data_IF_072873814723
#
_entry.id   IF_072873814723
#
_cell.length_a   1.000
_cell.length_b   1.000
_cell.length_c   1.000
_cell.angle_alpha   90.00
_cell.angle_beta   90.00
_cell.angle_gamma   90.00
#
_symmetry.space_group_name_H-M   'P 1'
#
loop_
_entity.id
_entity.type
_entity.pdbx_description
1 polymer ?
#
# COMPACT_ATOMS: atom_id res chain seq x y z
N UNK A 1 0.11 0.39 -32.30
CA UNK A 1 0.42 0.39 -31.09
C UNK A 1 1.92 1.36 -31.24
N UNK A 2 1.44 2.69 -30.32
CA UNK A 2 2.66 3.89 -29.74
C UNK A 2 3.04 3.74 -28.59
N UNK A 3 4.60 4.02 -28.70
CA UNK A 3 5.00 3.72 -27.46
C UNK A 3 5.10 4.58 -26.81
N UNK A 4 4.55 4.04 -25.51
CA UNK A 4 4.40 5.25 -24.32
C UNK A 4 5.71 5.14 -23.41
N UNK A 5 5.87 6.46 -23.43
CA UNK A 5 7.55 6.66 -22.63
C UNK A 5 7.23 7.54 -21.44
N UNK A 6 8.05 6.79 -20.28
CA UNK A 6 8.14 7.53 -18.99
C UNK A 6 9.12 8.24 -18.77
N UNK A 7 9.38 9.00 -18.21
CA UNK A 7 10.45 9.82 -18.06
C UNK A 7 10.64 10.54 -17.17
N UNK A 8 11.58 10.64 -15.45
CA UNK A 8 11.71 11.84 -15.21
C UNK A 8 11.61 13.31 -15.34
N UNK A 9 12.03 13.35 -16.99
CA UNK A 9 12.23 14.73 -17.28
C UNK A 9 12.03 14.36 -18.90
N UNK A 10 11.14 15.50 -19.61
CA UNK A 10 11.28 15.42 -20.85
C UNK A 10 12.54 16.35 -21.60
N UNK A 11 12.91 15.41 -22.21
CA UNK A 11 14.18 15.84 -23.63
C UNK A 11 13.33 17.01 -24.60
N UNK A 12 13.36 18.09 -25.17
CA UNK A 12 13.00 18.85 -25.95
C UNK A 12 13.19 17.62 -27.16
N UNK A 13 13.17 17.12 -27.55
CA UNK A 13 13.29 16.09 -28.66
C UNK A 13 12.11 14.97 -28.35
N UNK A 14 12.06 14.22 -27.10
CA UNK A 14 10.92 13.46 -26.80
C UNK A 14 9.95 13.96 -26.90
N UNK A 15 10.00 15.32 -26.62
CA UNK A 15 8.75 16.18 -26.47
C UNK A 15 8.02 16.33 -28.43
N UNK A 16 8.73 16.95 -28.58
CA UNK A 16 8.94 16.88 -30.25
C UNK A 16 7.89 15.83 -30.96
N UNK A 17 8.40 14.53 -30.15
CA UNK A 17 7.92 13.28 -31.00
C UNK A 17 6.20 13.10 -30.70
N UNK A 18 6.27 13.50 -29.44
CA UNK A 18 4.78 12.93 -28.44
C UNK A 18 4.63 14.19 -29.09
N UNK A 19 4.45 15.54 -29.52
CA UNK A 19 3.09 15.85 -30.20
C UNK A 19 3.65 15.91 -32.03
N UNK A 20 4.54 15.30 -32.43
CA UNK A 20 3.84 14.83 -33.54
C UNK A 20 3.22 13.21 -33.73
N UNK A 21 2.79 13.26 -32.47
CA UNK A 21 2.35 11.82 -32.11
C UNK A 21 2.88 10.43 -32.61
N UNK A 22 4.19 10.47 -32.67
CA UNK A 22 4.84 9.09 -32.95
C UNK A 22 5.23 8.74 -31.36
N UNK A 23 4.57 9.14 -30.37
CA UNK A 23 5.18 8.77 -28.98
C UNK A 23 3.95 8.87 -27.52
N UNK A 24 3.76 8.40 -26.53
CA UNK A 24 3.12 9.47 -25.86
C UNK A 24 4.07 9.16 -24.70
N UNK A 25 3.90 11.09 -24.22
CA UNK A 25 5.27 11.15 -22.83
C UNK A 25 4.27 11.27 -21.94
N UNK A 26 4.78 10.91 -20.65
CA UNK A 26 4.58 11.25 -19.04
C UNK A 26 6.26 11.38 -18.68
N UNK A 27 6.37 12.95 -18.37
CA UNK A 27 7.25 13.53 -17.95
C UNK A 27 7.13 13.44 -15.56
N UNK A 28 7.50 12.65 -14.96
CA UNK A 28 6.75 12.51 -14.05
C UNK A 28 7.86 14.50 -13.20
N UNK A 29 8.93 14.34 -13.48
CA UNK A 29 9.34 15.93 -12.36
C UNK A 29 8.48 17.26 -12.93
N UNK A 30 7.92 16.92 -14.61
CA UNK A 30 7.19 17.96 -14.94
C UNK A 30 5.88 18.33 -14.83
N UNK A 31 5.23 17.14 -14.01
CA UNK A 31 3.99 17.00 -14.58
C UNK A 31 3.50 17.02 -15.73
N UNK A 32 3.99 16.58 -16.79
CA UNK A 32 3.72 16.77 -18.07
C UNK A 32 3.23 15.35 -19.33
N UNK A 33 2.18 15.29 -19.20
CA UNK A 33 0.98 14.65 -20.33
C UNK A 33 0.69 14.86 -21.80
N UNK A 34 1.80 13.92 -22.79
CA UNK A 34 1.16 14.37 -24.03
C UNK A 34 0.87 12.69 -24.67
N UNK A 35 -0.58 13.08 -24.80
CA UNK A 35 -1.24 11.76 -25.58
C UNK A 35 -1.97 12.06 -26.85
N UNK A 36 -1.41 11.63 -27.74
CA UNK A 36 -1.69 11.26 -29.13
C UNK A 36 -1.81 13.03 -29.87
N UNK A 37 -0.31 13.56 -29.35
CA UNK A 37 -0.27 14.83 -29.55
C UNK A 37 -0.55 16.27 -29.05
N UNK A 38 -1.45 15.39 -28.19
CA UNK A 38 -2.48 16.49 -27.43
C UNK A 38 -1.62 16.44 -25.73
N UNK A 39 -1.68 18.30 -25.33
CA UNK A 39 -0.63 18.34 -24.16
C UNK A 39 -1.84 18.08 -22.99
N UNK A 40 -2.01 17.61 -21.77
CA UNK A 40 -2.81 17.53 -21.00
C UNK A 40 -2.14 17.66 -19.80
N UNK A 41 -0.84 18.44 -19.83
CA UNK A 41 -0.33 19.21 -18.73
C UNK A 41 -1.07 19.63 -18.16
N UNK A 42 -1.86 21.00 -18.38
CA UNK A 42 -2.86 22.17 -18.10
C UNK A 42 -3.58 21.43 -17.15
N UNK A 43 -4.36 20.08 -17.21
CA UNK A 43 -5.36 19.45 -16.81
C UNK A 43 -4.72 18.28 -14.75
N UNK A 44 -3.60 18.47 -15.23
CA UNK A 44 -2.58 18.00 -14.23
C UNK A 44 -1.91 19.07 -12.72
N UNK A 45 -2.06 20.00 -13.44
CA UNK A 45 -1.53 20.80 -12.93
C UNK A 45 -2.61 21.75 -11.88
N UNK A 46 -4.22 21.27 -12.43
CA UNK A 46 -5.14 21.88 -10.80
C UNK A 46 -4.90 20.98 -10.40
N UNK A 47 -4.72 19.83 -10.25
CA UNK A 47 -4.69 19.54 -8.43
C UNK A 47 -3.86 19.54 -7.83
N UNK A 48 -4.25 20.23 -6.55
CA UNK A 48 -3.19 20.53 -5.52
C UNK A 48 -2.11 19.32 -5.15
N UNK A 49 -0.73 20.05 -4.84
CA UNK A 49 -0.16 18.70 -4.75
C UNK A 49 -0.55 18.25 -3.66
N UNK A 50 -0.56 17.14 -2.55
CA UNK A 50 -0.96 16.46 -1.26
C UNK A 50 -0.27 17.08 -0.20
N UNK A 51 -1.00 17.35 0.81
CA UNK A 51 -0.72 18.28 1.71
C UNK A 51 0.49 17.78 2.29
N UNK A 52 0.80 16.20 2.38
CA UNK A 52 2.19 15.55 2.67
C UNK A 52 2.96 14.40 1.23
N UNK A 53 3.62 15.44 0.64
CA UNK A 53 4.14 14.59 0.35
C UNK A 53 5.87 14.14 1.69
N UNK A 54 5.88 13.29 1.95
CA UNK A 54 7.10 12.83 2.64
C UNK A 54 8.53 13.28 2.05
N UNK A 55 9.47 13.97 2.61
CA UNK A 55 10.13 14.53 1.95
C UNK A 55 10.87 12.53 1.43
N UNK A 56 11.19 12.44 0.66
CA UNK A 56 11.86 11.04 0.19
C UNK A 56 13.67 10.97 0.55
N UNK A 57 13.68 10.75 1.73
CA UNK A 57 15.27 10.37 2.28
C UNK A 57 16.09 9.27 1.43
N UNK A 58 16.96 10.33 1.13
CA UNK A 58 18.08 9.59 -0.23
C UNK A 58 18.31 8.40 -0.21
N UNK A 59 18.18 7.34 -0.87
CA UNK A 59 18.06 5.80 -0.32
C UNK A 59 16.88 5.30 -0.66
N UNK A 60 16.87 3.83 -1.46
CA UNK A 60 16.02 3.10 -1.31
C UNK A 60 15.42 2.26 0.08
N UNK A 61 13.98 3.00 0.21
CA UNK A 61 13.37 2.52 1.46
C UNK A 61 13.86 1.49 1.82
N UNK A 62 13.48 0.85 3.62
CA UNK A 62 14.31 -0.32 4.23
C UNK A 62 12.71 -1.40 3.95
N UNK A 63 12.27 -1.36 3.30
CA UNK A 63 10.87 -2.51 2.78
C UNK A 63 11.33 -3.75 4.09
N UNK A 64 12.88 -4.17 3.53
CA UNK A 64 12.67 -5.74 4.27
C UNK A 64 12.96 -5.65 5.60
N UNK A 65 13.09 -3.85 6.44
CA UNK A 65 13.23 -3.85 7.94
C UNK A 65 11.68 -3.68 8.61
N UNK A 66 11.05 -3.16 7.36
CA UNK A 66 9.27 -2.90 7.65
C UNK A 66 8.86 -4.56 7.83
N UNK A 67 9.04 -5.25 6.95
CA UNK A 67 8.39 -6.63 6.84
C UNK A 67 8.83 -7.38 8.13
N UNK A 68 10.20 -7.74 8.31
CA UNK A 68 10.36 -8.62 9.63
C UNK A 68 9.65 -7.76 10.66
N UNK A 69 9.57 -6.16 10.92
CA UNK A 69 9.22 -6.30 12.14
C UNK A 69 7.63 -6.64 12.06
N UNK A 70 6.91 -6.14 10.73
CA UNK A 70 5.66 -7.07 10.97
C UNK A 70 5.57 -8.24 11.23
N UNK A 71 6.48 -9.01 10.70
CA UNK A 71 6.16 -10.48 11.11
C UNK A 71 6.55 -10.84 12.12
N UNK A 72 7.64 -10.23 12.98
CA UNK A 72 7.56 -10.50 14.60
C UNK A 72 6.71 -9.85 14.94
N UNK A 73 6.20 -8.57 14.92
CA UNK A 73 5.11 -8.01 15.77
C UNK A 73 3.50 -8.81 15.88
N UNK A 74 3.91 -9.84 14.43
CA UNK A 74 2.66 -11.01 14.32
C UNK A 74 2.65 -11.90 14.82
N UNK A 75 3.56 -12.35 15.07
CA UNK A 75 4.33 -14.13 15.39
C UNK A 75 3.61 -14.06 16.96
N UNK A 76 3.08 -14.71 17.47
CA UNK A 76 3.40 -15.23 18.54
C UNK A 76 4.47 -16.02 19.18
N UNK A 77 5.22 -16.73 18.33
CA UNK A 77 6.41 -17.76 18.61
C UNK A 77 7.48 -17.18 17.54
N UNK A 78 8.80 -17.23 18.52
CA UNK A 78 10.40 -16.95 17.89
C UNK A 78 10.21 -17.15 16.48
N UNK A 79 10.61 -16.03 15.64
CA UNK A 79 10.88 -16.83 14.09
C UNK A 79 12.67 -16.89 13.59
N UNK A 80 12.89 -17.83 12.69
CA UNK A 80 14.21 -18.28 12.33
C UNK A 80 14.54 -17.38 11.01
N UNK A 81 15.89 -16.83 11.26
CA UNK A 81 16.18 -16.32 10.33
C UNK A 81 15.65 -16.82 8.89
N UNK A 82 15.69 -18.12 8.70
CA UNK A 82 15.72 -18.65 7.28
C UNK A 82 13.98 -18.43 7.21
N UNK A 83 13.22 -18.35 8.08
CA UNK A 83 11.79 -18.80 7.42
C UNK A 83 11.42 -16.90 7.26
N UNK A 84 11.95 -16.24 8.10
CA UNK A 84 11.83 -14.68 7.75
C UNK A 84 12.43 -14.86 6.03
N UNK A 85 13.62 -14.85 5.93
CA UNK A 85 13.98 -15.32 4.69
C UNK A 85 13.15 -15.81 3.64
N UNK A 86 13.04 -16.68 3.52
CA UNK A 86 12.06 -17.62 3.19
C UNK A 86 10.33 -16.83 2.88
N UNK A 87 9.72 -16.06 3.28
CA UNK A 87 8.72 -15.32 3.66
C UNK A 87 8.95 -14.14 3.12
N UNK A 88 10.16 -13.67 3.36
CA UNK A 88 10.15 -12.39 2.63
C UNK A 88 11.01 -12.63 0.96
N UNK A 89 11.27 -13.92 0.26
CA UNK A 89 11.85 -14.24 -0.75
C UNK A 89 13.05 -12.96 -0.90
N UNK A 90 13.89 -13.22 0.55
CA UNK A 90 14.95 -12.89 0.68
C UNK A 90 16.29 -13.10 1.17
N UNK A 91 17.44 -13.12 1.98
CA UNK A 91 18.36 -13.56 2.02
C UNK A 91 18.56 -13.84 3.46
N UNK A 92 18.73 -14.60 4.10
CA UNK A 92 19.38 -14.88 5.74
C UNK A 92 19.96 -13.75 5.75
N UNK A 93 21.03 -13.33 5.27
CA UNK A 93 22.22 -12.29 5.30
C UNK A 93 21.11 -10.60 5.60
N UNK A 94 20.32 -10.66 4.57
CA UNK A 94 19.61 -9.42 4.86
C UNK A 94 18.86 -9.07 5.64
N UNK A 95 18.34 -10.51 6.14
CA UNK A 95 17.90 -10.34 7.32
C UNK A 95 18.45 -10.20 8.86
N UNK A 96 19.54 -10.64 8.48
CA UNK A 96 20.73 -10.26 9.87
C UNK A 96 21.21 -9.17 9.70
N UNK A 97 21.19 -8.44 8.58
CA UNK A 97 21.73 -7.22 8.58
C UNK A 97 20.16 -6.34 8.70
N UNK A 98 19.60 -6.20 8.85
CA UNK A 98 18.52 -5.83 9.16
C UNK A 98 18.29 -5.82 11.11
N UNK A 99 18.55 -6.89 11.22
CA UNK A 99 18.50 -7.37 12.91
C UNK A 99 19.42 -6.29 13.57
N UNK A 100 20.53 -6.57 12.97
CA UNK A 100 21.73 -6.43 13.85
C UNK A 100 21.52 -5.13 14.16
N UNK A 101 21.87 -5.08 15.89
CA UNK A 101 21.56 -3.75 16.89
C UNK A 101 20.18 -3.02 16.43
N UNK A 102 19.22 -3.90 16.19
CA UNK A 102 17.97 -3.66 16.49
C UNK A 102 17.29 -3.47 17.96
N UNK A 103 16.53 -2.26 18.42
CA UNK A 103 16.49 -2.09 19.55
C UNK A 103 15.60 -2.84 20.31
N UNK A 104 14.41 -3.22 19.57
CA UNK A 104 13.13 -4.13 20.28
C UNK A 104 13.02 -5.30 19.94
N UNK A 105 14.56 -5.98 18.97
CA UNK A 105 14.09 -7.86 18.78
C UNK A 105 14.87 -8.23 19.35
N UNK A 106 15.11 -9.54 19.88
CA UNK A 106 16.22 -10.44 20.03
C UNK A 106 16.26 -11.39 20.29
N UNK A 107 17.56 -12.45 20.08
CA UNK A 107 17.34 -13.78 20.05
C UNK A 107 16.57 -14.13 21.23
N UNK A 108 15.88 -15.52 20.73
CA UNK A 108 14.66 -16.35 21.89
C UNK A 108 15.46 -17.64 21.18
N UNK A 109 15.16 -18.84 22.14
CA UNK A 109 14.92 -19.97 21.50
C UNK A 109 14.43 -20.15 20.33
N UNK A 110 14.53 -20.70 19.26
CA UNK A 110 14.08 -20.96 17.65
C UNK A 110 14.38 -19.41 16.91
N UNK A 111 14.31 -18.44 17.27
CA UNK A 111 14.59 -17.59 16.45
C UNK A 111 15.00 -16.09 17.01
N UNK A 112 14.26 -15.39 16.69
CA UNK A 112 14.44 -13.86 17.17
C UNK A 112 12.67 -13.60 17.58
N UNK A 113 12.64 -12.69 18.41
CA UNK A 113 11.17 -12.26 19.53
C UNK A 113 11.37 -10.73 19.40
N UNK A 114 9.97 -10.07 19.74
CA UNK A 114 9.72 -8.56 19.74
C UNK A 114 9.83 -8.65 21.34
N UNK A 115 10.83 -8.00 22.10
CA UNK A 115 10.59 -8.02 23.64
C UNK A 115 9.31 -6.51 24.27
N UNK A 116 9.67 -5.51 23.55
CA UNK A 116 8.88 -4.59 24.18
C UNK A 116 7.71 -3.91 22.38
N UNK A 117 7.01 -4.93 22.62
CA UNK A 117 5.61 -4.88 21.30
C UNK A 117 5.14 -3.75 21.12
N UNK A 118 4.33 -2.89 21.92
CA UNK A 118 4.20 -1.39 21.88
C UNK A 118 4.83 -0.81 21.40
N UNK A 119 6.33 -0.47 21.62
CA UNK A 119 7.27 0.53 21.46
C UNK A 119 7.55 0.03 19.97
N UNK A 120 7.94 -1.01 19.70
CA UNK A 120 8.28 -1.06 18.27
C UNK A 120 7.20 -0.45 17.39
N UNK A 121 5.80 -1.29 17.42
CA UNK A 121 4.57 -1.22 16.79
C UNK A 121 4.50 0.77 16.83
N UNK A 122 4.46 1.39 17.92
CA UNK A 122 4.42 3.29 18.20
C UNK A 122 5.81 3.43 16.59
N UNK A 123 6.63 2.89 17.26
CA UNK A 123 7.86 3.74 16.40
C UNK A 123 7.66 3.09 14.83
N UNK A 124 7.02 1.74 14.30
CA UNK A 124 7.34 1.78 13.20
C UNK A 124 6.17 2.78 12.66
N UNK A 125 5.18 2.66 13.02
CA UNK A 125 3.81 3.89 12.88
C UNK A 125 3.87 4.88 12.24
N UNK A 126 4.89 5.57 13.47
CA UNK A 126 6.02 6.79 12.78
C UNK A 126 6.95 6.95 12.12
N UNK A 127 7.46 5.94 11.79
CA UNK A 127 8.64 5.91 10.90
C UNK A 127 8.25 5.33 9.06
N UNK A 128 7.48 4.67 9.16
CA UNK A 128 7.45 4.09 7.95
C UNK A 128 6.23 4.69 7.40
N UNK A 129 6.69 5.35 6.02
CA UNK A 129 5.91 6.48 5.39
C UNK A 129 4.36 5.69 4.76
N UNK A 130 4.05 4.92 4.71
CA UNK A 130 3.29 4.65 3.68
C UNK A 130 3.64 3.32 3.00
N UNK A 131 2.71 2.43 1.99
CA UNK A 131 3.69 1.41 0.77
C UNK A 131 3.94 2.40 -0.55
N UNK A 132 3.26 3.98 -0.63
CA UNK A 132 3.96 4.07 -1.55
C UNK A 132 2.99 4.12 -2.98
N UNK A 133 3.77 4.60 -4.13
CA UNK A 133 3.12 4.27 -5.07
C UNK A 133 1.86 5.07 -5.96
N UNK A 134 1.59 4.26 -6.90
CA UNK A 134 0.56 4.83 -7.75
C UNK A 134 -0.87 5.14 -7.24
N UNK A 135 -1.66 6.04 -7.40
CA UNK A 135 -3.23 5.90 -6.53
C UNK A 135 -4.20 6.74 -7.90
N UNK A 136 -5.14 6.05 -7.78
CA UNK A 136 -5.92 6.58 -8.61
C UNK A 136 -7.21 6.68 -7.35
N UNK A 137 -8.03 7.75 -7.79
CA UNK A 137 -9.41 8.02 -7.09
C UNK A 137 -10.65 7.56 -7.60
N UNK A 138 -12.11 7.42 -7.22
CA UNK A 138 -13.03 6.51 -7.67
C UNK A 138 -14.13 6.78 -7.29
N UNK A 139 -15.50 7.03 -7.41
CA UNK A 139 -16.41 7.36 -7.21
C UNK A 139 -17.61 6.44 -7.48
N UNK A 140 -17.68 5.17 -6.40
CA UNK A 140 -19.38 4.60 -6.62
C UNK A 140 -20.15 5.16 -5.63
N UNK A 141 -21.45 4.19 -6.10
CA UNK A 141 -22.85 4.76 -5.26
C UNK A 141 -22.62 3.47 -4.47
N UNK A 142 -22.57 2.46 -4.08
CA UNK A 142 -22.83 1.43 -3.37
C UNK A 142 -21.81 2.05 -1.55
N UNK A 143 -22.54 1.31 -0.94
CA UNK A 143 -21.32 1.00 0.30
C UNK A 143 -20.11 1.01 -0.32
N UNK A 144 -18.99 1.06 1.06
CA UNK A 144 -17.88 0.45 0.93
C UNK A 144 -17.97 -1.25 0.67
N UNK A 145 -18.14 -1.64 1.16
CA UNK A 145 -18.05 -3.29 1.45
C UNK A 145 -18.88 -3.70 -0.39
N UNK A 146 -19.61 -3.15 -0.61
CA UNK A 146 -20.05 -3.14 -1.91
C UNK A 146 -19.07 -3.01 -3.32
N UNK A 147 -18.78 -1.88 -3.39
CA UNK A 147 -17.75 -1.14 -3.89
C UNK A 147 -16.57 -2.82 -4.17
N UNK A 148 -15.95 -3.05 -3.26
CA UNK A 148 -14.99 -3.62 -2.37
C UNK A 148 -15.21 -4.94 -3.45
N UNK A 149 -16.37 -5.50 -3.62
CA UNK A 149 -16.87 -6.67 -4.16
C UNK A 149 -17.18 -6.32 -5.29
N UNK A 150 -17.54 -5.34 -6.40
CA UNK A 150 -17.30 -5.19 -7.69
C UNK A 150 -16.34 -4.85 -7.92
N UNK A 151 -14.99 -4.38 -7.08
CA UNK A 151 -13.55 -3.79 -8.00
C UNK A 151 -13.19 -5.22 -7.79
N UNK A 152 -13.37 -5.97 -6.77
CA UNK A 152 -12.40 -7.47 -6.65
C UNK A 152 -13.03 -8.46 -7.84
N UNK A 153 -14.23 -8.10 -8.33
CA UNK A 153 -14.69 -8.71 -9.69
C UNK A 153 -13.64 -8.72 -10.54
N UNK A 154 -13.67 -7.19 -11.14
CA UNK A 154 -13.22 -6.90 -12.05
C UNK A 154 -11.22 -7.38 -12.00
N UNK A 155 -11.00 -7.30 -11.00
CA UNK A 155 -9.36 -7.57 -10.59
C UNK A 155 -9.55 -9.41 -11.04
N UNK A 156 -10.05 -9.82 -10.42
CA UNK A 156 -10.05 -11.62 -11.02
C UNK A 156 -10.69 -11.72 -12.23
N UNK A 157 -11.64 -11.01 -13.26
CA UNK A 157 -11.46 -11.25 -14.42
C UNK A 157 -10.49 -10.72 -15.40
N UNK A 158 -9.64 -10.09 -15.17
CA UNK A 158 -8.31 -9.57 -15.40
C UNK A 158 -7.10 -10.05 -14.93
N UNK A 159 -7.25 -10.96 -13.90
CA UNK A 159 -6.05 -11.72 -13.47
C UNK A 159 -5.09 -11.17 -12.76
N UNK A 160 -5.23 -10.14 -12.43
CA UNK A 160 -4.94 -8.77 -11.26
C UNK A 160 -5.02 -9.29 -9.79
N UNK A 161 -4.20 -9.86 -9.23
CA UNK A 161 -3.71 -10.13 -7.48
C UNK A 161 -4.14 -8.45 -6.90
N UNK A 162 -5.25 -7.95 -5.74
CA UNK A 162 -5.02 -7.38 -5.37
C UNK A 162 -5.52 -7.66 -3.20
N UNK A 163 -4.87 -6.91 -2.58
CA UNK A 163 -5.35 -6.80 -1.08
C UNK A 163 -6.34 -6.16 -1.00
N UNK A 164 -7.35 -6.30 -0.25
CA UNK A 164 -8.21 -4.66 1.01
C UNK A 164 -7.23 -4.59 1.74
N UNK A 165 -7.58 -3.42 1.38
CA UNK A 165 -6.77 -2.30 2.80
C UNK A 165 -7.92 -1.46 3.38
N UNK A 166 -7.00 -0.73 4.71
CA UNK A 166 -7.80 0.60 5.20
C UNK A 166 -8.75 -0.01 6.03
N UNK A 167 -10.44 0.34 6.25
CA UNK A 167 -11.35 0.34 7.18
C UNK A 167 -12.12 -0.89 6.29
N UNK A 168 -11.96 -1.70 5.48
CA UNK A 168 -12.22 -2.89 5.03
C UNK A 168 -11.06 -3.74 5.79
N UNK A 169 -10.26 -4.03 5.63
CA UNK A 169 -9.12 -4.79 6.25
C UNK A 169 -9.32 -4.78 8.07
N UNK A 170 -9.76 -3.75 8.37
CA UNK A 170 -10.04 -3.23 9.86
C UNK A 170 -10.56 -3.91 10.38
N UNK A 171 -12.20 -3.87 9.62
CA UNK A 171 -13.30 -4.13 10.21
C UNK A 171 -12.95 -5.88 10.11
N UNK A 172 -12.34 -6.30 9.46
CA UNK A 172 -12.10 -7.86 9.06
C UNK A 172 -11.54 -8.13 10.22
N UNK A 173 -10.35 -7.64 10.36
CA UNK A 173 -9.46 -7.59 11.77
C UNK A 173 -10.46 -7.65 13.45
N UNK A 174 -10.78 -6.38 13.40
CA UNK A 174 -11.10 -6.16 15.04
C UNK A 174 -12.53 -5.10 14.61
N UNK A 175 -13.94 -6.17 14.19
CA UNK A 175 -14.92 -5.14 13.93
C UNK A 175 -14.86 -3.73 15.34
N UNK A 176 -15.27 -2.65 14.36
CA UNK A 176 -15.50 -1.25 15.29
C UNK A 176 -16.56 -0.26 14.80
N UNK A 177 -16.25 -0.15 13.79
CA UNK A 177 -17.28 0.90 13.15
C UNK A 177 -17.26 0.16 11.63
N UNK A 178 -18.14 0.60 11.14
CA UNK A 178 -18.95 0.84 9.68
C UNK A 178 -17.96 1.03 8.56
N UNK A 179 -17.11 0.58 7.61
CA UNK A 179 -15.99 1.15 6.54
C UNK A 179 -16.85 2.65 6.11
N UNK A 180 -16.13 3.49 5.54
CA UNK A 180 -16.21 4.61 5.49
C UNK A 180 -16.07 4.72 3.72
N UNK A 181 -14.82 4.41 3.84
CA UNK A 181 -14.09 4.22 2.51
C UNK A 181 -13.81 2.71 1.77
N UNK A 182 -13.36 2.83 0.86
CA UNK A 182 -13.06 1.57 -0.16
C UNK A 182 -11.28 1.49 -0.46
N UNK A 183 -10.78 0.49 -0.05
CA UNK A 183 -9.35 0.73 -0.43
C UNK A 183 -8.63 -0.49 -0.79
N UNK A 184 -7.97 -1.06 -2.14
CA UNK A 184 -7.04 -1.78 -2.92
C UNK A 184 -5.89 -1.51 -2.68
N UNK A 185 -4.91 -2.34 -2.55
CA UNK A 185 -3.68 -2.46 -3.03
C UNK A 185 -3.61 -3.62 -3.97
N UNK A 186 -3.42 -3.27 -5.18
CA UNK A 186 -2.99 -4.15 -6.56
C UNK A 186 -1.47 -4.04 -7.18
N UNK A 187 -1.54 -5.28 -8.23
CA UNK A 187 -0.54 -5.09 -8.57
C UNK A 187 0.12 -4.09 -10.13
N UNK A 188 -0.97 -4.00 -10.67
CA UNK A 188 -1.59 -2.92 -11.72
C UNK A 188 -2.67 -2.22 -12.04
N UNK A 189 -2.03 -0.64 -12.79
CA UNK A 189 -3.78 -0.28 -12.37
C UNK A 189 -4.54 -0.82 -13.30
N UNK A 190 -5.72 -0.35 -13.26
CA UNK A 190 -7.02 -0.93 -13.91
C UNK A 190 -8.11 -0.11 -13.56
N UNK A 191 -9.13 0.13 -15.17
CA UNK A 191 -9.79 1.40 -15.05
C UNK A 191 -11.18 0.65 -14.27
N UNK A 192 -11.65 1.39 -13.46
CA UNK A 192 -13.12 0.53 -12.94
C UNK A 192 -14.24 1.12 -13.82
N UNK A 193 -14.27 1.99 -14.60
CA UNK A 193 -15.69 1.88 -15.08
C UNK A 193 -16.42 1.29 -15.51
N UNK A 194 -15.77 -0.40 -15.76
CA UNK A 194 -16.70 -1.08 -16.24
C UNK A 194 -17.59 -1.93 -14.93
N UNK A 195 -16.97 -1.77 -13.58
CA UNK A 195 -17.52 -1.95 -11.95
C UNK A 195 -17.99 -1.03 -11.73
N UNK A 196 -18.77 -0.24 -12.91
CA UNK A 196 -19.90 1.05 -12.06
C UNK A 196 -19.01 1.68 -12.01
N UNK A 197 -17.70 2.45 -11.47
CA UNK A 197 -17.41 3.67 -10.50
C UNK A 197 -16.83 4.75 -11.96
N UNK A 198 -16.80 5.82 -11.36
CA UNK A 198 -16.57 7.24 -12.61
C UNK A 198 -14.82 7.75 -11.60
N UNK A 199 -14.16 7.54 -12.63
CA UNK A 199 -12.99 8.72 -12.00
C UNK A 199 -13.62 9.91 -10.99
N UNK A 200 -12.78 9.85 -10.00
CA UNK A 200 -13.02 11.56 -9.04
C UNK A 200 -11.36 11.97 -8.71
N UNK A 201 -11.66 13.23 -8.51
CA UNK A 201 -10.63 13.69 -7.35
C UNK A 201 -10.15 12.88 -5.67
N UNK A 202 -9.14 12.69 -5.73
CA UNK A 202 -8.86 12.22 -4.00
C UNK A 202 -10.25 12.83 -3.08
N UNK A 203 -10.23 13.87 -2.95
CA UNK A 203 -11.28 14.84 -2.03
C UNK A 203 -12.85 14.06 -1.59
N UNK A 204 -13.29 13.58 -3.25
CA UNK A 204 -14.38 12.86 -3.75
C UNK A 204 -14.44 11.64 -3.81
N UNK A 205 -13.35 11.08 -4.14
CA UNK A 205 -13.42 9.39 -3.97
C UNK A 205 -13.94 8.79 -2.66
N UNK A 206 -14.70 7.83 -3.42
CA UNK A 206 -15.08 6.71 -1.60
C UNK A 206 -14.25 5.28 -2.03
N UNK A 207 -13.68 5.50 -3.37
CA UNK A 207 -12.72 4.25 -3.78
C UNK A 207 -11.39 4.18 -3.69
N UNK A 208 -10.44 4.08 -3.21
CA UNK A 208 -8.45 4.27 -3.35
C UNK A 208 -8.49 2.73 -4.26
N UNK A 209 -7.90 3.02 -5.39
CA UNK A 209 -6.78 1.29 -6.11
C UNK A 209 -5.40 2.47 -5.92
N UNK A 210 -4.59 1.60 -5.45
CA UNK A 210 -3.24 2.10 -5.32
C UNK A 210 -2.16 0.76 -6.09
N UNK A 211 -1.15 0.87 -6.89
CA UNK A 211 0.05 0.25 -7.24
C UNK A 211 0.98 0.41 -5.74
N UNK A 212 1.23 -0.34 -5.05
CA UNK A 212 2.41 0.12 -4.19
C UNK A 212 3.71 -0.07 -4.60
N UNK A 213 4.54 0.73 -3.92
CA UNK A 213 6.55 1.20 -4.11
C UNK A 213 6.25 -0.07 -3.11
N UNK A 214 6.62 -0.47 -1.89
CA UNK A 214 6.25 -1.75 -1.15
C UNK A 214 6.37 -2.93 -1.73
N UNK A 215 7.15 -3.81 -1.37
CA UNK A 215 7.19 -4.96 -2.67
C UNK A 215 6.45 -6.62 -1.82
N UNK A 216 6.38 -5.82 -0.50
CA UNK A 216 6.69 -6.76 0.78
C UNK A 216 5.02 -6.96 1.67
N UNK A 217 4.01 -6.35 0.84
CA UNK A 217 2.89 -6.44 1.39
C UNK A 217 2.08 -7.76 0.85
N UNK A 218 1.79 -8.05 -0.43
CA UNK A 218 1.84 -9.40 -0.47
C UNK A 218 2.22 -10.66 0.04
N UNK A 219 3.88 -10.81 0.47
CA UNK A 219 4.22 -11.14 0.90
C UNK A 219 4.27 -11.52 2.70
N UNK A 220 4.13 -10.42 3.51
CA UNK A 220 3.02 -10.67 4.25
C UNK A 220 2.32 -10.87 4.94
N UNK A 221 0.77 -9.97 3.95
CA UNK A 221 -0.09 -11.33 3.84
C UNK A 221 -0.67 -12.46 3.95
N UNK A 222 0.63 -13.14 2.60
CA UNK A 222 0.51 -14.70 2.90
C UNK A 222 0.88 -15.33 3.70
N UNK A 223 1.69 -14.79 4.99
CA UNK A 223 1.96 -15.18 6.49
C UNK A 223 0.84 -15.82 6.72
N UNK A 224 -0.11 -15.10 6.75
CA UNK A 224 -1.27 -14.92 7.65
C UNK A 224 -2.47 -16.00 7.08
N UNK A 225 -2.44 -16.76 6.12
CA UNK A 225 -3.26 -17.27 5.73
C UNK A 225 -2.75 -18.51 5.11
N UNK A 226 -3.80 -19.83 5.05
CA UNK A 226 -3.06 -20.92 3.76
C UNK A 226 -3.34 -20.48 2.55
N UNK A 227 -3.99 -20.08 2.09
CA UNK A 227 -4.30 -20.00 0.85
C UNK A 227 -3.91 -18.39 0.53
N UNK A 228 -4.49 -17.90 -1.12
CA UNK A 228 -4.30 -16.27 -1.45
C UNK A 228 -4.73 -15.39 -0.29
N UNK A 229 -4.20 -14.23 -0.33
CA UNK A 229 -4.11 -13.58 0.63
C UNK A 229 -5.42 -12.17 0.15
N UNK A 230 -6.34 -11.95 0.58
CA UNK A 230 -7.29 -11.54 0.33
C UNK A 230 -7.83 -10.23 1.06
N UNK A 231 -6.44 -9.82 2.37
CA UNK A 231 -6.48 -8.49 3.11
C UNK A 231 -4.65 -8.12 3.03
N UNK A 232 -4.23 -6.77 3.30
CA UNK A 232 -3.14 -6.79 3.92
C UNK A 232 -3.10 -7.04 5.34
N UNK A 233 -1.76 -7.30 5.60
CA UNK A 233 -1.91 -8.15 7.25
C UNK A 233 -1.92 -6.45 8.26
N UNK A 234 -2.64 -7.25 9.34
CA UNK A 234 -3.02 -6.02 10.48
C UNK A 234 -2.47 -4.61 10.60
N UNK A 235 -1.21 -4.74 10.88
CA UNK A 235 -0.37 -3.22 10.49
C UNK A 235 -0.62 -2.55 9.78
N UNK A 236 -0.32 -2.84 8.18
CA UNK A 236 -0.89 -2.36 7.38
C UNK A 236 -2.42 -1.27 7.66
N UNK A 237 -3.31 -2.38 7.43
CA UNK A 237 -4.50 -1.42 7.36
C UNK A 237 -4.64 -1.12 8.85
N UNK A 238 -4.12 -0.89 10.26
CA UNK A 238 -3.77 -0.42 10.95
C UNK A 238 -3.07 1.21 10.14
N UNK A 239 -1.99 0.97 9.95
CA UNK A 239 -1.52 2.30 9.29
C UNK A 239 -2.40 3.19 8.21
N UNK A 240 -3.22 2.33 7.74
CA UNK A 240 -4.07 2.85 6.67
C UNK A 240 -5.20 3.51 7.06
N UNK A 241 -6.08 2.72 8.45
CA UNK A 241 -6.99 3.46 8.80
C UNK A 241 -6.77 4.93 9.48
N UNK A 242 -5.76 4.89 10.44
CA UNK A 242 -4.77 6.06 10.92
C UNK A 242 -4.51 7.17 9.71
N UNK A 243 -4.24 6.98 8.66
CA UNK A 243 -4.22 8.05 7.36
C UNK A 243 -5.66 7.98 6.64
N UNK A 244 -6.82 7.43 7.13
CA UNK A 244 -8.18 7.08 6.60
C UNK A 244 -8.86 8.59 6.95
N UNK A 245 -9.87 8.33 6.41
CA UNK A 245 -11.14 9.49 6.01
C UNK A 245 -11.97 8.62 7.58
N UNK A 246 -12.75 9.41 8.12
CA UNK A 246 -13.26 9.84 8.89
C UNK A 246 -13.17 10.05 10.49
N UNK A 247 -13.99 11.40 11.22
CA UNK A 247 -13.60 11.16 12.60
C UNK A 247 -13.73 10.37 13.53
N UNK A 248 -13.63 9.18 13.68
CA UNK A 248 -14.10 8.05 14.50
C UNK A 248 -12.22 7.07 14.04
N UNK A 249 -12.09 7.31 13.02
CA UNK A 249 -10.96 6.60 12.07
C UNK A 249 -9.46 6.37 13.58
N UNK A 250 -9.80 7.49 14.32
CA UNK A 250 -8.16 7.25 15.63
C UNK A 250 -9.21 6.60 16.41
N UNK A 251 -10.28 6.57 17.08
CA UNK A 251 -10.36 5.48 17.72
C UNK A 251 -11.10 4.13 17.51
N UNK A 252 -10.78 3.86 15.47
CA UNK A 252 -11.11 2.84 14.95
C UNK A 252 -9.44 1.68 15.03
N UNK A 253 -8.62 2.99 14.79
CA UNK A 253 -7.16 2.73 14.79
C UNK A 253 -6.41 2.60 16.50
N UNK A 254 -6.92 2.83 17.52
CA UNK A 254 -6.49 2.16 18.74
C UNK A 254 -7.08 0.80 18.75
N UNK A 255 -8.17 0.57 18.52
CA UNK A 255 -9.32 -0.63 18.48
C UNK A 255 -8.25 -2.39 17.98
N UNK A 256 -7.89 -1.02 16.36
CA UNK A 256 -6.90 -2.35 16.04
C UNK A 256 -6.01 -2.31 16.49
N UNK A 257 -5.30 -1.18 16.89
CA UNK A 257 -3.66 -1.79 17.83
C UNK A 257 -4.06 -2.74 18.78
N UNK A 258 -4.77 -2.40 19.57
CA UNK A 258 -5.40 -2.67 20.53
C UNK A 258 -5.35 -4.63 20.56
N UNK A 259 -5.81 -4.60 19.34
CA UNK A 259 -6.49 -6.23 18.70
C UNK A 259 -4.74 -6.64 18.51
N UNK A 260 -3.90 -5.88 17.89
CA UNK A 260 -2.55 -6.95 17.28
C UNK A 260 -1.96 -6.74 18.33
N UNK A 261 -1.34 -6.01 19.87
CA UNK A 261 -0.79 -5.80 20.72
C UNK A 261 -1.19 -7.47 21.44
N UNK A 262 -2.66 -7.12 21.83
CA UNK A 262 -2.71 -8.63 22.25
C UNK A 262 -3.46 -9.83 21.91
N UNK A 263 -2.78 -10.00 20.35
CA UNK A 263 -2.85 -11.36 19.66
C UNK A 263 -4.50 -11.31 19.61
N UNK A 264 -5.87 -10.95 19.26
CA UNK A 264 -6.56 -11.03 19.55
C UNK A 264 -7.23 -10.69 17.76
N UNK A 265 -6.49 -10.09 16.78
CA UNK A 265 -7.01 -9.72 15.65
C UNK A 265 -7.22 -11.74 14.98
N UNK A 266 -8.85 -11.03 14.14
CA UNK A 266 -9.40 -12.37 13.07
C UNK A 266 -8.45 -12.76 12.60
N UNK A 267 -8.29 -14.21 11.86
CA UNK A 267 -7.66 -14.91 10.73
C UNK A 267 -8.90 -14.99 9.97
#
# INVERSE_FOLDING_TARGET
>A
MKLFLVVARATSHLTQLAHASVVHLLAVDERRLIVDGTDYSTTINQEPPPDHIPLRRRGRPPWIRWAIERLLLLSPQPLPQTILANHLHTTPQAVSKALKGHEYVEPAEGGWTVHRRQELLTRFLDEYPGPGGACTYWYGLDAPTGQITHARQLCRNMDIDCLQTGDIAADHYAPWRMPVTAALYMRELLDFVPAGFSVASREEGTFTATVPEDPTLWRTAAVLTDSTPDFVDPIIALHDVMHGEGTDALDAAEHLQDAILHGAVRR
#
